data_IF_652180822439
#
_entry.id   IF_652180822439
#
_cell.length_a   1.000
_cell.length_b   1.000
_cell.length_c   1.000
_cell.angle_alpha   90.00
_cell.angle_beta   90.00
_cell.angle_gamma   90.00
#
_symmetry.space_group_name_H-M   'P 1'
#
loop_
_entity.id
_entity.type
_entity.pdbx_description
1 polymer ?
#
# COMPACT_ATOMS: atom_id res chain seq x y z
N UNK A 1 19.83 40.11 -36.22
CA UNK A 1 19.90 39.57 -34.58
C UNK A 1 19.00 39.00 -34.21
N UNK A 2 19.15 37.46 -34.19
CA UNK A 2 17.98 36.46 -34.03
C UNK A 2 17.79 35.93 -32.55
N UNK A 3 16.86 36.38 -31.76
CA UNK A 3 16.60 36.17 -30.56
C UNK A 3 16.66 34.09 -30.43
N UNK A 4 18.15 33.95 -29.61
CA UNK A 4 18.15 32.36 -29.63
C UNK A 4 17.01 32.19 -27.75
N UNK A 5 15.84 31.40 -28.52
CA UNK A 5 15.00 30.76 -27.68
C UNK A 5 15.66 29.92 -26.20
N UNK A 6 15.91 29.77 -25.50
CA UNK A 6 16.28 29.07 -23.73
C UNK A 6 15.48 28.13 -24.11
N UNK A 7 15.57 26.84 -24.73
CA UNK A 7 15.41 25.68 -24.06
C UNK A 7 15.30 24.86 -22.56
N UNK A 8 14.03 25.40 -21.70
CA UNK A 8 13.96 25.62 -20.32
C UNK A 8 14.59 24.40 -19.81
N UNK A 9 14.51 23.24 -20.46
CA UNK A 9 14.23 21.63 -19.49
C UNK A 9 14.70 20.57 -20.91
N UNK A 10 15.09 19.74 -20.41
CA UNK A 10 16.60 18.30 -21.27
C UNK A 10 15.53 17.30 -20.29
N UNK A 11 15.24 16.56 -21.62
CA UNK A 11 14.48 15.00 -21.13
C UNK A 11 15.10 14.01 -20.42
N UNK A 12 14.67 12.84 -20.05
CA UNK A 12 16.15 11.81 -19.63
C UNK A 12 16.29 11.19 -20.69
N UNK A 13 15.96 10.90 -21.53
CA UNK A 13 16.39 10.41 -23.03
C UNK A 13 16.94 11.52 -23.32
N UNK A 14 17.35 12.70 -23.39
CA UNK A 14 18.11 13.59 -23.95
C UNK A 14 19.41 14.07 -23.05
N UNK A 15 19.11 13.89 -21.98
CA UNK A 15 20.37 13.71 -21.13
C UNK A 15 21.65 12.05 -20.75
N UNK A 16 20.82 11.18 -21.40
CA UNK A 16 21.57 9.83 -21.70
C UNK A 16 22.02 10.17 -23.05
N UNK A 17 21.63 10.71 -24.07
CA UNK A 17 22.30 11.03 -25.70
C UNK A 17 23.50 11.48 -25.31
N UNK A 18 23.63 12.89 -24.01
CA UNK A 18 24.68 14.03 -23.93
C UNK A 18 25.83 12.88 -23.16
N UNK A 19 25.13 12.22 -22.35
CA UNK A 19 26.69 11.34 -21.56
C UNK A 19 27.10 10.30 -22.71
N UNK A 20 26.20 9.73 -23.14
CA UNK A 20 27.10 8.74 -24.35
C UNK A 20 27.99 9.83 -25.52
N UNK A 21 27.59 11.00 -25.52
CA UNK A 21 28.79 11.74 -26.37
C UNK A 21 29.71 12.22 -26.00
N UNK A 22 29.64 12.53 -24.43
CA UNK A 22 31.16 12.73 -23.64
C UNK A 22 31.79 11.43 -23.16
N UNK A 23 31.31 10.65 -23.27
CA UNK A 23 31.85 9.33 -23.16
C UNK A 23 32.73 9.07 -24.45
N UNK A 24 32.03 9.13 -25.80
CA UNK A 24 32.88 9.23 -26.90
C UNK A 24 34.29 10.23 -26.93
N UNK A 25 34.27 10.92 -26.24
CA UNK A 25 35.31 11.89 -26.01
C UNK A 25 34.92 13.58 -26.70
N UNK A 26 33.53 14.04 -27.01
CA UNK A 26 32.76 15.52 -27.61
C UNK A 26 33.64 16.19 -26.16
N UNK A 27 33.77 17.70 -26.72
CA UNK A 27 33.97 18.25 -25.45
C UNK A 27 32.45 18.66 -25.00
N UNK A 28 32.33 19.22 -23.67
CA UNK A 28 31.32 20.09 -23.14
C UNK A 28 30.83 21.29 -24.24
N UNK A 29 31.30 21.72 -24.62
CA UNK A 29 31.30 22.78 -25.21
C UNK A 29 30.28 22.42 -26.56
N UNK A 30 30.82 21.35 -27.41
CA UNK A 30 30.64 21.24 -28.65
C UNK A 30 28.89 20.30 -28.39
N UNK A 31 28.94 19.65 -27.06
CA UNK A 31 27.43 18.98 -27.06
C UNK A 31 26.58 19.72 -26.74
N UNK A 32 27.06 21.56 -26.09
CA UNK A 32 25.79 22.26 -24.90
C UNK A 32 25.78 22.94 -26.91
N UNK A 33 26.79 23.29 -27.53
CA UNK A 33 26.87 24.00 -29.21
C UNK A 33 25.28 23.42 -29.84
N UNK A 34 25.87 22.02 -29.78
CA UNK A 34 24.58 21.01 -30.69
C UNK A 34 23.16 21.25 -30.41
N UNK A 35 22.55 21.53 -29.27
CA UNK A 35 21.41 21.30 -28.11
C UNK A 35 20.90 22.26 -27.93
N UNK A 36 22.68 23.86 -28.27
CA UNK A 36 21.31 24.81 -27.71
C UNK A 36 21.28 25.07 -26.96
N UNK A 37 22.09 24.56 -25.67
CA UNK A 37 21.88 24.70 -24.08
C UNK A 37 23.39 25.26 -23.86
N UNK A 38 23.15 25.68 -22.67
CA UNK A 38 24.52 26.18 -22.08
C UNK A 38 25.42 24.88 -21.39
N UNK A 39 26.66 25.26 -21.90
CA UNK A 39 27.97 24.31 -20.78
C UNK A 39 27.89 24.32 -19.72
N UNK A 40 27.10 25.40 -19.06
CA UNK A 40 26.60 24.96 -17.21
C UNK A 40 25.84 23.79 -17.48
N UNK A 41 24.64 23.61 -18.65
CA UNK A 41 23.70 22.74 -18.07
C UNK A 41 24.65 21.24 -18.52
N UNK A 42 25.75 20.74 -19.32
CA UNK A 42 25.98 19.53 -20.28
C UNK A 42 27.15 19.20 -18.43
N UNK A 43 28.03 20.30 -18.05
CA UNK A 43 28.39 20.23 -16.57
C UNK A 43 27.81 19.62 -15.66
N UNK A 44 26.83 19.91 -15.69
CA UNK A 44 25.96 19.46 -13.85
C UNK A 44 25.42 18.02 -14.59
N UNK A 45 24.91 17.77 -15.88
CA UNK A 45 24.30 16.45 -15.95
C UNK A 45 25.75 15.26 -15.75
N UNK A 46 26.79 15.73 -16.50
CA UNK A 46 28.07 14.66 -16.36
C UNK A 46 28.92 14.63 -14.91
N UNK A 47 29.00 15.80 -14.73
CA UNK A 47 29.27 15.43 -12.73
C UNK A 47 28.19 14.70 -12.21
N UNK A 48 27.02 14.60 -12.50
CA UNK A 48 25.61 13.90 -11.84
C UNK A 48 26.13 12.66 -12.11
N UNK A 49 26.65 12.17 -13.61
CA UNK A 49 26.73 10.94 -13.98
C UNK A 49 27.92 10.65 -13.30
N UNK A 50 29.00 11.03 -13.42
CA UNK A 50 30.68 10.66 -12.72
C UNK A 50 30.05 10.36 -11.35
N UNK A 51 29.17 10.93 -10.37
CA UNK A 51 28.88 10.75 -8.90
C UNK A 51 27.49 9.39 -8.90
N UNK A 52 26.81 9.44 -9.78
CA UNK A 52 25.64 8.49 -9.49
C UNK A 52 25.41 7.71 -10.60
N UNK A 53 25.88 7.49 -11.67
CA UNK A 53 25.94 6.75 -12.77
C UNK A 53 24.62 6.94 -13.38
N UNK A 54 24.48 8.39 -13.20
CA UNK A 54 22.88 8.34 -13.49
C UNK A 54 22.51 9.69 -14.25
N UNK A 55 22.21 9.54 -15.31
CA UNK A 55 21.88 11.00 -16.24
C UNK A 55 20.64 11.58 -16.16
N UNK A 56 19.58 10.96 -15.26
CA UNK A 56 18.18 11.26 -15.01
C UNK A 56 18.09 12.03 -13.82
N UNK A 57 17.12 13.20 -14.02
CA UNK A 57 16.99 13.97 -12.68
C UNK A 57 16.75 13.13 -11.27
N UNK A 58 17.30 13.61 -10.49
CA UNK A 58 17.08 13.42 -9.01
C UNK A 58 15.63 13.67 -8.57
N UNK A 59 14.63 12.93 -8.41
CA UNK A 59 13.99 12.83 -7.71
C UNK A 59 13.24 13.97 -6.36
N UNK A 60 12.87 14.93 -6.46
CA UNK A 60 12.80 15.97 -6.40
C UNK A 60 12.84 15.88 -4.11
N UNK A 61 12.98 16.04 -3.52
CA UNK A 61 12.78 15.51 -1.92
C UNK A 61 11.26 15.93 -1.50
N UNK A 62 10.52 16.11 -2.36
CA UNK A 62 8.87 15.85 -2.03
C UNK A 62 8.85 17.39 -1.12
N UNK A 63 7.82 17.57 -0.88
CA UNK A 63 7.75 18.32 0.35
C UNK A 63 7.98 18.21 1.43
N UNK A 64 8.52 19.24 2.51
CA UNK A 64 8.78 18.86 3.69
C UNK A 64 7.52 18.14 4.59
N UNK A 65 7.78 17.32 5.44
CA UNK A 65 6.86 17.07 6.29
C UNK A 65 6.30 18.12 7.27
N UNK A 66 5.05 18.37 7.47
CA UNK A 66 4.99 19.26 8.09
C UNK A 66 4.92 18.87 9.75
N UNK A 67 5.06 17.40 10.33
CA UNK A 67 5.06 16.99 11.29
C UNK A 67 6.42 15.90 11.72
N UNK A 68 6.82 15.95 12.94
CA UNK A 68 7.63 15.44 13.46
C UNK A 68 7.55 13.55 13.62
N UNK A 69 8.32 12.83 13.21
CA UNK A 69 8.14 11.34 13.84
C UNK A 69 7.67 11.42 15.45
N UNK A 70 8.01 11.99 16.38
CA UNK A 70 7.56 12.17 17.57
C UNK A 70 6.22 12.21 17.38
N UNK A 71 5.78 13.95 16.77
CA UNK A 71 4.64 14.20 16.80
C UNK A 71 3.68 13.36 16.01
N UNK A 72 4.07 12.53 14.93
CA UNK A 72 3.06 11.62 14.39
C UNK A 72 2.83 10.35 15.48
N UNK A 73 3.80 10.11 16.05
CA UNK A 73 3.88 8.92 17.33
C UNK A 73 2.75 9.24 18.37
N UNK A 74 2.83 10.55 18.31
CA UNK A 74 1.45 11.04 19.72
C UNK A 74 0.36 11.66 18.94
N UNK A 75 0.37 11.46 17.89
CA UNK A 75 -1.13 12.10 17.05
C UNK A 75 -1.82 10.23 17.06
N UNK A 76 -0.77 9.41 17.05
CA UNK A 76 -1.34 7.66 16.55
C UNK A 76 -1.99 7.38 17.91
N UNK A 77 -1.11 7.82 18.95
CA UNK A 77 -1.50 7.45 20.45
C UNK A 77 -2.73 8.00 20.74
N UNK A 78 -3.06 9.53 20.60
CA UNK A 78 -3.74 10.26 20.51
C UNK A 78 -5.08 9.61 20.00
N UNK A 79 -4.75 9.54 18.55
CA UNK A 79 -6.42 9.00 17.80
C UNK A 79 -6.66 7.58 18.10
N UNK A 80 -6.11 6.73 18.41
CA UNK A 80 -6.44 5.30 19.13
C UNK A 80 -7.15 5.44 20.49
N UNK A 81 -6.47 6.67 21.17
CA UNK A 81 -7.35 7.06 22.18
C UNK A 81 -8.81 8.03 22.69
N UNK A 82 -8.74 8.65 21.75
CA UNK A 82 -9.83 9.48 21.38
C UNK A 82 -10.64 9.79 19.74
N UNK A 83 -11.23 8.40 19.36
CA UNK A 83 -11.82 8.05 17.96
C UNK A 83 -12.59 8.84 17.69
N UNK A 84 -13.44 9.41 18.61
CA UNK A 84 -14.50 10.60 18.14
C UNK A 84 -14.15 12.27 18.01
N UNK A 85 -12.73 12.11 18.19
CA UNK A 85 -12.28 13.79 17.98
C UNK A 85 -11.94 13.71 16.22
N UNK A 86 -12.55 14.86 16.03
CA UNK A 86 -12.49 15.31 14.57
C UNK A 86 -11.19 15.82 14.40
N UNK A 87 -10.82 16.06 12.71
CA UNK A 87 -9.51 16.87 12.49
C UNK A 87 -9.08 18.27 13.04
N UNK A 88 -10.48 19.07 12.99
CA UNK A 88 -9.91 20.08 13.94
C UNK A 88 -9.82 20.32 15.82
N UNK A 89 -10.35 19.16 16.66
CA UNK A 89 -9.84 18.72 17.92
C UNK A 89 -8.35 18.34 17.83
N UNK A 90 -8.05 17.73 17.18
CA UNK A 90 -6.46 17.07 16.52
C UNK A 90 -5.99 17.88 16.34
N UNK A 91 -5.92 19.09 15.47
CA UNK A 91 -5.08 19.82 14.80
C UNK A 91 -5.20 20.94 16.13
N UNK A 92 -5.98 21.33 17.77
CA UNK A 92 -5.71 21.87 18.24
C UNK A 92 -5.03 21.17 19.39
N UNK A 93 -5.07 19.71 19.50
CA UNK A 93 -4.99 19.28 21.02
C UNK A 93 -3.19 19.39 20.49
N UNK A 94 -2.85 18.97 18.87
CA UNK A 94 -1.80 18.77 18.71
C UNK A 94 -0.30 20.32 19.01
N UNK A 95 -1.14 21.32 18.57
CA UNK A 95 -0.84 22.79 18.66
C UNK A 95 -0.71 23.13 20.21
N UNK A 96 -1.86 22.60 21.16
CA UNK A 96 -1.81 23.11 22.73
C UNK A 96 -0.42 22.20 23.20
N UNK A 97 -0.09 20.62 22.99
CA UNK A 97 0.98 19.81 23.50
C UNK A 97 2.20 20.13 22.70
N UNK A 98 2.38 20.25 21.42
CA UNK A 98 4.04 20.06 21.26
C UNK A 98 4.18 21.85 20.28
N UNK A 99 3.44 22.58 19.99
CA UNK A 99 3.38 23.79 19.84
C UNK A 99 3.52 23.96 18.50
N UNK A 100 3.63 22.66 17.41
CA UNK A 100 2.98 22.37 15.72
C UNK A 100 2.02 22.91 15.82
N UNK A 101 1.72 24.15 14.48
CA UNK A 101 0.88 24.39 13.56
C UNK A 101 0.45 24.12 12.35
N UNK A 102 -0.36 23.00 12.52
CA UNK A 102 -0.88 22.26 11.09
C UNK A 102 -2.15 22.87 10.55
N UNK A 103 -2.46 22.24 9.15
CA UNK A 103 -3.87 22.30 8.52
C UNK A 103 -4.66 21.82 9.24
N UNK A 104 -5.92 22.01 9.21
CA UNK A 104 -6.76 20.35 9.52
C UNK A 104 -7.20 19.43 8.48
N UNK A 105 -6.72 20.25 7.17
CA UNK A 105 -6.41 18.71 6.04
C UNK A 105 -5.47 18.26 6.26
N UNK A 106 -4.20 18.71 6.66
CA UNK A 106 -2.72 18.19 7.03
C UNK A 106 -3.39 16.60 8.47
N UNK A 107 -3.88 17.14 9.09
CA UNK A 107 -4.64 16.18 10.21
C UNK A 107 -5.45 15.24 9.63
N UNK A 108 -6.52 15.12 8.38
CA UNK A 108 -7.25 14.39 7.92
C UNK A 108 -6.75 13.42 6.88
N UNK A 109 -5.60 13.79 5.92
CA UNK A 109 -4.15 13.27 5.42
C UNK A 109 -3.41 12.42 6.20
N UNK A 110 -3.45 12.84 7.56
CA UNK A 110 -2.91 12.02 8.48
C UNK A 110 -3.50 11.03 8.62
N UNK A 111 -4.70 11.18 9.38
CA UNK A 111 -5.70 10.26 9.76
C UNK A 111 -5.90 9.00 8.87
N UNK A 112 -5.94 9.62 7.43
CA UNK A 112 -6.69 8.42 6.39
C UNK A 112 -4.91 7.84 6.51
N UNK A 113 -4.02 8.87 6.20
CA UNK A 113 -2.37 7.76 6.69
C UNK A 113 -2.06 6.55 7.74
N UNK A 114 -2.90 6.83 8.82
CA UNK A 114 -2.75 6.22 10.15
C UNK A 114 -2.91 4.54 10.15
N UNK A 115 -4.36 4.40 8.99
CA UNK A 115 -4.35 3.57 9.42
C UNK A 115 -5.60 2.80 10.15
N UNK A 116 -6.85 1.65 9.49
CA UNK A 116 -7.54 1.45 10.61
C UNK A 116 -7.06 -0.11 10.47
N UNK A 117 -6.33 -0.97 11.27
CA UNK A 117 -6.48 -2.55 10.98
C UNK A 117 -7.32 -3.10 10.64
N UNK A 118 -7.68 -4.21 9.99
CA UNK A 118 -8.85 -5.31 9.40
C UNK A 118 -8.35 -6.25 9.20
N UNK A 119 -9.48 -7.27 9.63
CA UNK A 119 -9.32 -8.56 9.27
C UNK A 119 -10.63 -8.96 8.77
N UNK A 120 -11.01 -9.23 7.57
CA UNK A 120 -11.66 -10.33 7.22
C UNK A 120 -11.50 -11.52 6.13
N UNK A 121 -12.61 -12.10 6.45
CA UNK A 121 -12.55 -13.61 5.21
C UNK A 121 -13.49 -13.88 3.88
N UNK A 122 -13.24 -14.38 2.84
CA UNK A 122 -14.15 -14.41 2.28
C UNK A 122 -14.12 -15.86 1.56
N UNK A 123 -15.19 -16.57 0.54
CA UNK A 123 -15.69 -17.43 0.34
C UNK A 123 -16.74 -17.16 -0.30
N UNK A 124 -16.87 -18.79 -1.18
CA UNK A 124 -17.73 -18.91 -2.07
C UNK A 124 -19.24 -19.20 -1.57
N UNK A 125 -19.86 -18.12 -1.94
CA UNK A 125 -21.60 -17.79 -0.93
C UNK A 125 -21.00 -17.21 0.15
N UNK A 126 -20.59 -16.86 0.87
CA UNK A 126 -19.96 -16.37 2.26
C UNK A 126 -19.05 -14.79 2.51
N UNK A 127 -18.74 -14.48 3.28
CA UNK A 127 -17.81 -13.62 4.37
C UNK A 127 -17.66 -13.83 5.29
N UNK A 128 -16.68 -13.64 5.85
CA UNK A 128 -16.95 -13.18 7.57
C UNK A 128 -17.43 -12.00 8.03
N UNK A 129 -17.89 -11.45 9.16
CA UNK A 129 -17.66 -10.13 9.21
C UNK A 129 -16.44 -9.46 9.50
N UNK A 130 -16.39 -8.05 9.45
CA UNK A 130 -15.22 -7.18 9.31
C UNK A 130 -14.75 -6.81 10.53
N UNK A 131 -13.37 -7.44 11.31
CA UNK A 131 -13.42 -7.66 12.37
C UNK A 131 -12.33 -6.55 12.74
N UNK A 132 -12.56 -5.36 13.35
CA UNK A 132 -11.20 -3.91 13.30
C UNK A 132 -10.24 -4.49 14.57
N UNK A 133 -9.25 -4.35 14.22
CA UNK A 133 -7.98 -4.57 15.10
C UNK A 133 -7.70 -3.65 15.89
N UNK A 134 -8.13 -3.51 17.16
CA UNK A 134 -7.66 -2.48 18.31
C UNK A 134 -6.56 -2.66 18.37
N UNK A 135 -5.69 -1.26 19.02
CA UNK A 135 -4.83 -1.73 20.30
C UNK A 135 -3.22 -2.29 19.67
N UNK A 136 -2.59 -1.89 18.63
CA UNK A 136 -1.00 -2.15 17.92
C UNK A 136 -1.21 -3.10 17.07
N UNK A 137 -0.21 -3.48 16.36
CA UNK A 137 -0.05 -4.45 15.35
C UNK A 137 -0.70 -5.92 15.78
N UNK A 138 -0.75 -6.64 14.60
CA UNK A 138 -1.34 -7.70 14.70
C UNK A 138 -0.29 -8.86 15.10
N UNK A 139 0.37 -9.59 16.20
CA UNK A 139 0.94 -10.13 16.47
C UNK A 139 0.30 -11.81 16.71
N UNK A 140 1.06 -12.49 16.12
CA UNK A 140 0.72 -14.03 15.85
C UNK A 140 -0.30 -14.45 17.34
N UNK A 141 -0.09 -13.96 18.61
CA UNK A 141 -0.18 -14.34 20.11
C UNK A 141 -2.23 -13.65 19.52
N UNK A 142 -2.08 -12.32 19.38
CA UNK A 142 -3.63 -11.65 19.36
C UNK A 142 -3.88 -12.34 18.10
N UNK A 143 -3.62 -12.57 17.03
CA UNK A 143 -4.29 -13.54 15.47
C UNK A 143 -4.33 -14.98 15.97
N UNK A 144 -4.12 -15.81 16.95
CA UNK A 144 -5.25 -16.78 17.37
C UNK A 144 -5.92 -16.12 18.62
N UNK A 145 -5.75 -15.50 19.33
CA UNK A 145 -6.70 -14.92 19.99
C UNK A 145 -7.93 -14.49 19.93
N UNK A 146 -7.67 -13.35 19.11
CA UNK A 146 -8.77 -12.64 18.25
C UNK A 146 -9.30 -13.11 17.30
N UNK A 147 -8.41 -13.46 16.01
CA UNK A 147 -8.95 -14.07 14.65
C UNK A 147 -9.11 -15.83 14.63
N UNK A 148 -8.17 -16.43 14.88
CA UNK A 148 -8.37 -17.41 14.87
C UNK A 148 -9.58 -18.61 15.76
N UNK A 149 -9.49 -17.93 16.78
CA UNK A 149 -10.32 -18.82 17.52
C UNK A 149 -11.97 -18.09 17.92
N UNK A 150 -12.09 -17.08 17.46
CA UNK A 150 -13.45 -15.93 16.87
C UNK A 150 -13.85 -16.11 16.21
N UNK A 151 -13.22 -16.13 14.65
CA UNK A 151 -13.71 -15.80 13.25
C UNK A 151 -13.23 -16.99 13.06
N UNK A 152 -11.94 -17.58 12.29
CA UNK A 152 -11.84 -18.55 11.40
C UNK A 152 -12.37 -19.90 12.03
N UNK A 153 -12.09 -20.13 12.95
CA UNK A 153 -12.47 -21.38 13.48
C UNK A 153 -14.14 -21.56 13.49
N UNK A 154 -14.80 -20.72 14.25
CA UNK A 154 -16.60 -20.93 13.99
C UNK A 154 -16.56 -21.03 12.49
N UNK A 155 -16.35 -19.82 11.93
CA UNK A 155 -16.67 -20.21 9.98
C UNK A 155 -16.18 -21.26 9.62
N UNK A 156 -14.99 -21.67 9.84
CA UNK A 156 -14.74 -23.16 9.33
C UNK A 156 -15.96 -24.41 9.75
N UNK A 157 -15.77 -24.56 10.73
CA UNK A 157 -16.89 -25.27 11.44
C UNK A 157 -18.09 -25.27 10.76
N UNK A 158 -18.61 -23.57 10.49
CA UNK A 158 -20.03 -23.99 9.27
C UNK A 158 -20.40 -24.05 8.48
N UNK A 159 -18.89 -24.24 7.45
CA UNK A 159 -18.48 -24.84 6.52
C UNK A 159 -18.58 -25.95 5.91
N UNK A 160 -17.82 -26.94 6.94
CA UNK A 160 -17.76 -27.92 7.37
C UNK A 160 -15.98 -28.50 6.57
N UNK A 161 -16.16 -29.93 6.62
CA UNK A 161 -14.84 -30.50 6.21
C UNK A 161 -14.26 -30.46 4.59
N UNK A 162 -14.79 -29.39 4.03
CA UNK A 162 -14.80 -28.88 2.45
C UNK A 162 -13.53 -27.27 2.51
N UNK A 163 -13.62 -27.20 3.89
CA UNK A 163 -13.22 -25.64 4.52
C UNK A 163 -11.50 -25.68 4.20
N UNK A 164 -10.75 -24.96 3.45
CA UNK A 164 -9.61 -25.06 3.44
C UNK A 164 -8.88 -23.24 3.70
N UNK A 165 -8.15 -23.11 4.49
CA UNK A 165 -7.89 -21.90 5.34
C UNK A 165 -7.00 -21.27 3.67
N UNK A 166 -7.13 -20.43 3.46
CA UNK A 166 -6.12 -19.41 1.57
C UNK A 166 -5.50 -18.17 3.24
N UNK A 167 -4.63 -17.70 2.98
CA UNK A 167 -4.03 -16.79 3.91
C UNK A 167 -2.49 -16.18 3.40
N UNK A 168 -2.54 -15.23 3.37
CA UNK A 168 -1.05 -14.95 2.88
C UNK A 168 0.82 -15.38 4.16
N UNK A 169 1.55 -15.27 3.56
CA UNK A 169 3.04 -15.52 4.21
C UNK A 169 3.14 -14.49 5.13
N UNK A 170 2.39 -13.68 5.51
CA UNK A 170 3.11 -12.85 6.78
C UNK A 170 3.33 -13.63 7.93
N UNK A 171 4.24 -12.97 9.36
CA UNK A 171 4.91 -13.20 10.15
C UNK A 171 4.00 -14.07 11.08
N UNK A 172 2.62 -13.27 11.37
CA UNK A 172 2.17 -13.54 12.46
C UNK A 172 1.49 -15.07 11.81
N UNK A 173 0.80 -15.15 10.81
CA UNK A 173 0.26 -16.41 10.14
C UNK A 173 1.01 -17.73 10.25
N UNK A 174 2.23 -17.14 10.28
CA UNK A 174 3.52 -17.98 10.23
C UNK A 174 4.00 -18.85 11.27
N UNK A 175 3.28 -18.34 12.47
CA UNK A 175 4.17 -18.28 14.08
C UNK A 175 3.85 -19.86 14.22
N UNK A 176 4.69 -20.72 14.51
CA UNK A 176 4.42 -21.87 15.47
C UNK A 176 3.58 -22.17 16.46
N UNK A 177 2.94 -21.48 17.31
CA UNK A 177 1.99 -21.17 18.08
C UNK A 177 0.47 -21.30 17.01
N UNK A 178 0.65 -20.58 15.85
CA UNK A 178 -0.53 -20.73 14.49
C UNK A 178 -0.65 -21.64 14.40
N UNK A 179 0.60 -22.14 13.94
CA UNK A 179 0.56 -23.64 12.96
C UNK A 179 -0.14 -24.62 13.77
N UNK A 180 -0.09 -24.64 15.28
CA UNK A 180 -0.26 -25.57 15.82
C UNK A 180 -1.85 -25.36 16.55
N UNK A 181 -2.50 -24.57 16.25
CA UNK A 181 -3.75 -24.15 16.84
C UNK A 181 -4.79 -24.58 15.66
N UNK A 182 -4.06 -24.28 14.68
CA UNK A 182 -4.86 -25.03 13.20
C UNK A 182 -4.76 -26.25 12.79
N UNK A 183 -3.62 -26.86 13.68
CA UNK A 183 -3.77 -28.52 13.59
C UNK A 183 -4.68 -28.88 14.50
N UNK A 184 -4.83 -28.60 15.88
CA UNK A 184 -5.46 -28.35 17.05
C UNK A 184 -7.28 -28.73 16.85
N UNK A 185 -7.27 -27.78 15.42
CA UNK A 185 -8.84 -27.41 15.02
C UNK A 185 -9.21 -28.24 14.01
N UNK A 186 -7.63 -29.07 13.60
CA UNK A 186 -8.06 -29.57 12.04
C UNK A 186 -8.51 -28.78 11.13
N UNK A 187 -8.06 -27.61 10.91
CA UNK A 187 -8.03 -26.81 10.15
C UNK A 187 -6.71 -26.65 9.08
N UNK A 188 -7.18 -27.63 7.72
CA UNK A 188 -6.29 -27.56 6.56
C UNK A 188 -5.75 -26.04 6.16
N UNK A 189 -4.61 -26.08 5.57
CA UNK A 189 -4.26 -24.33 5.21
C UNK A 189 -3.85 -24.75 3.74
N UNK A 190 -4.39 -24.08 3.00
CA UNK A 190 -3.64 -24.41 1.43
C UNK A 190 -2.08 -23.95 1.01
N UNK A 191 -1.10 -24.60 0.75
CA UNK A 191 0.06 -24.10 0.60
C UNK A 191 0.35 -23.20 -0.93
N UNK A 192 0.94 -21.93 -0.23
CA UNK A 192 0.93 -20.76 -1.26
C UNK A 192 2.13 -20.64 -1.43
N UNK A 193 2.44 -19.68 -2.80
CA UNK A 193 3.85 -19.48 -2.70
C UNK A 193 4.60 -18.06 -2.60
N UNK A 194 5.44 -17.79 -1.74
CA UNK A 194 5.38 -16.39 -1.06
C UNK A 194 5.26 -15.43 -1.79
N UNK A 195 5.08 -14.91 -3.75
CA UNK A 195 5.54 -14.32 -4.22
C UNK A 195 4.60 -13.58 -5.40
N UNK A 196 3.17 -14.11 -5.04
CA UNK A 196 2.21 -13.73 -5.77
C UNK A 196 1.05 -13.14 -4.63
N UNK A 197 0.93 -12.02 -4.61
CA UNK A 197 0.21 -11.06 -4.01
C UNK A 197 -1.01 -10.67 -5.05
N UNK A 198 -0.62 -10.95 -6.29
CA UNK A 198 -1.53 -10.50 -7.70
C UNK A 198 -3.13 -11.76 -7.61
N UNK A 199 -2.85 -12.87 -6.78
CA UNK A 199 -3.12 -13.74 -6.42
C UNK A 199 -4.25 -14.29 -5.55
N UNK A 200 -4.39 -13.41 -4.03
CA UNK A 200 -5.40 -13.72 -3.65
C UNK A 200 -6.66 -12.36 -3.55
N UNK A 201 -7.95 -13.03 -3.94
CA UNK A 201 -9.06 -12.36 -4.21
C UNK A 201 -9.10 -11.59 -3.36
N UNK A 202 -9.24 -11.62 -1.68
CA UNK A 202 -9.12 -10.46 -0.74
C UNK A 202 -8.99 -9.10 -0.84
N UNK A 203 -7.72 -8.88 -1.85
CA UNK A 203 -7.11 -8.13 -2.15
C UNK A 203 -7.89 -7.12 -3.08
N UNK A 204 -8.89 -7.64 -4.27
CA UNK A 204 -9.40 -7.18 -4.86
C UNK A 204 -11.12 -6.35 -3.85
N UNK A 205 -11.07 -7.40 -3.23
CA UNK A 205 -12.34 -6.63 -2.03
C UNK A 205 -12.01 -5.97 -1.61
N UNK A 206 -10.56 -5.71 -0.87
CA UNK A 206 -10.27 -4.53 0.01
C UNK A 206 -9.69 -3.03 -0.91
N UNK A 207 -9.37 -3.49 -2.19
CA UNK A 207 -9.47 -2.04 -3.01
C UNK A 207 -10.78 -1.83 -3.58
N UNK A 208 -11.96 -2.48 -3.48
CA UNK A 208 -13.53 -2.25 -3.84
C UNK A 208 -13.63 -2.02 -2.62
N UNK A 209 -13.19 -2.01 -1.16
CA UNK A 209 -13.81 -1.03 -0.13
C UNK A 209 -13.46 -0.01 0.24
N UNK A 210 -12.01 -0.29 -0.04
CA UNK A 210 -11.33 1.29 -0.04
C UNK A 210 -11.89 2.57 -1.09
N UNK A 211 -11.76 2.13 -1.85
CA UNK A 211 -12.82 3.17 -3.07
C UNK A 211 -14.23 3.52 -3.17
N UNK A 212 -14.83 2.57 -2.47
CA UNK A 212 -16.39 2.89 -1.46
C UNK A 212 -16.10 3.57 -0.29
N UNK A 213 -15.54 3.43 0.26
CA UNK A 213 -14.80 4.40 2.12
C UNK A 213 -14.43 5.33 1.16
N UNK A 214 -13.62 5.73 0.64
CA UNK A 214 -13.23 7.17 0.04
C UNK A 214 -13.76 8.04 -1.30
N UNK A 215 -15.02 7.44 -1.87
CA UNK A 215 -16.29 8.03 -2.25
C UNK A 215 -17.41 8.44 -1.33
N UNK A 216 -17.48 8.37 0.03
CA UNK A 216 -18.37 8.43 1.16
C UNK A 216 -18.91 10.05 0.81
N UNK A 217 -19.77 10.70 0.98
CA UNK A 217 -20.00 12.01 1.20
C UNK A 217 -20.77 12.04 2.74
N UNK A 218 -21.09 12.94 3.43
CA UNK A 218 -19.48 13.80 3.48
C UNK A 218 -18.42 13.11 3.73
N UNK A 219 -17.08 13.35 3.74
CA UNK A 219 -15.97 12.82 4.03
C UNK A 219 -15.33 12.82 5.44
N UNK A 220 -15.21 11.41 5.48
CA UNK A 220 -14.99 10.98 6.94
C UNK A 220 -13.84 11.67 7.79
N UNK A 221 -14.63 12.30 8.79
CA UNK A 221 -13.42 13.48 9.63
C UNK A 221 -12.90 12.47 11.10
N UNK A 222 -13.41 11.37 11.51
CA UNK A 222 -12.95 10.80 12.81
C UNK A 222 -12.68 9.65 12.34
N UNK A 223 -11.95 8.64 13.14
CA UNK A 223 -11.41 6.98 13.35
C UNK A 223 -12.51 6.18 13.93
N UNK A 224 -13.62 6.92 14.52
CA UNK A 224 -14.80 6.20 14.53
C UNK A 224 -15.90 6.17 13.45
N UNK A 225 -15.52 6.90 12.61
CA UNK A 225 -16.70 7.39 11.12
C UNK A 225 -15.99 6.87 10.11
N UNK A 226 -14.64 6.05 10.53
CA UNK A 226 -13.59 5.35 8.95
C UNK A 226 -14.08 4.14 9.49
N UNK A 227 -13.97 3.63 11.28
CA UNK A 227 -14.35 2.13 11.43
C UNK A 227 -15.88 1.74 11.12
N UNK A 228 -17.08 2.77 11.46
CA UNK A 228 -18.20 2.01 10.91
C UNK A 228 -18.76 2.27 9.55
N UNK A 229 -17.71 3.01 8.76
CA UNK A 229 -18.15 3.03 7.32
C UNK A 229 -17.12 2.00 6.77
N UNK A 230 -16.09 1.18 7.34
CA UNK A 230 -15.60 0.17 6.55
C UNK A 230 -16.56 -0.95 7.05
N UNK A 231 -16.97 -0.85 7.94
CA UNK A 231 -18.30 -1.97 8.52
C UNK A 231 -19.37 -2.04 7.79
N UNK A 232 -20.28 -0.70 7.42
CA UNK A 232 -21.12 -0.71 6.71
C UNK A 232 -21.18 -1.26 5.21
N UNK A 233 -20.20 -0.27 4.65
CA UNK A 233 -19.63 -1.14 3.32
C UNK A 233 -18.79 -2.27 2.85
N UNK A 234 -18.59 -2.89 3.64
CA UNK A 234 -18.02 -4.47 3.92
C UNK A 234 -19.67 -4.95 4.02
N UNK A 235 -20.31 -4.75 4.74
CA UNK A 235 -21.55 -5.55 4.31
C UNK A 235 -22.54 -5.15 3.38
N UNK A 236 -22.10 -3.72 2.56
CA UNK A 236 -22.78 -3.56 1.24
C UNK A 236 -21.96 -4.22 -0.17
N UNK A 237 -20.87 -4.59 0.05
CA UNK A 237 -20.37 -4.75 -0.99
C UNK A 237 -21.48 -6.53 -1.71
N UNK A 238 -21.82 -6.96 -2.56
CA UNK A 238 -22.63 -7.78 -2.81
C UNK A 238 -21.85 -9.31 -2.99
N UNK A 239 -22.50 -10.57 -2.72
CA UNK A 239 -21.80 -11.40 -2.69
C UNK A 239 -21.35 -11.79 -3.79
N UNK A 240 -22.25 -11.43 -4.97
CA UNK A 240 -21.95 -11.84 -6.25
C UNK A 240 -20.68 -11.58 -6.88
N UNK A 241 -20.65 -10.36 -6.26
CA UNK A 241 -18.95 -9.21 -6.92
C UNK A 241 -17.66 -10.28 -6.30
N UNK A 242 -17.80 -10.97 -4.90
CA UNK A 242 -16.52 -11.75 -4.23
C UNK A 242 -16.93 -13.04 -4.60
N UNK A 243 -17.79 -13.52 -5.18
CA UNK A 243 -17.98 -15.07 -6.05
C UNK A 243 -16.83 -14.74 -7.21
N UNK A 244 -17.28 -13.72 -8.06
CA UNK A 244 -16.85 -13.55 -9.10
C UNK A 244 -15.28 -12.99 -9.28
N UNK A 245 -15.11 -12.65 -8.60
CA UNK A 245 -13.80 -12.10 -7.59
C UNK A 245 -12.93 -13.71 -7.57
N UNK A 246 -13.32 -14.43 -6.93
CA UNK A 246 -12.94 -16.10 -6.65
C UNK A 246 -12.58 -16.68 -7.97
N UNK A 247 -13.70 -16.91 -8.26
CA UNK A 247 -13.89 -17.66 -10.03
C UNK A 247 -12.95 -17.20 -10.68
N UNK A 248 -12.34 -15.86 -11.25
CA UNK A 248 -11.99 -15.20 -11.73
C UNK A 248 -10.43 -15.61 -11.02
N UNK A 249 -10.31 -15.54 -9.81
CA UNK A 249 -8.80 -16.16 -9.63
C UNK A 249 -8.24 -17.70 -10.37
N UNK A 250 -9.57 -18.68 -9.99
CA UNK A 250 -9.28 -19.71 -10.19
C UNK A 250 -9.24 -20.03 -11.37
N UNK A 251 -9.79 -19.44 -12.55
CA UNK A 251 -9.84 -19.27 -14.17
C UNK A 251 -7.70 -18.44 -14.41
N UNK A 252 -7.62 -18.00 -13.51
CA UNK A 252 -5.86 -17.44 -13.78
C UNK A 252 -5.21 -18.45 -13.41
N UNK A 253 -5.38 -18.92 -12.06
CA UNK A 253 -4.79 -20.18 -11.63
C UNK A 253 -4.59 -21.34 -12.77
N UNK A 254 -5.35 -22.09 -12.94
CA UNK A 254 -5.65 -22.78 -13.98
C UNK A 254 -4.63 -22.67 -15.30
N UNK A 255 -5.15 -21.52 -15.48
CA UNK A 255 -4.62 -20.57 -16.81
C UNK A 255 -3.10 -20.43 -16.60
N UNK A 256 -2.60 -20.08 -16.22
CA UNK A 256 -1.05 -20.25 -15.28
C UNK A 256 -0.55 -21.58 -15.05
N UNK A 257 -1.34 -22.58 -14.97
CA UNK A 257 -0.69 -24.17 -14.87
C UNK A 257 -0.34 -24.76 -15.99
N UNK A 258 -1.63 -24.07 -17.46
CA UNK A 258 -1.90 -24.36 -18.42
C UNK A 258 -0.35 -23.96 -19.48
N UNK A 259 -0.17 -22.68 -19.10
CA UNK A 259 0.94 -22.08 -19.44
C UNK A 259 2.31 -22.50 -19.22
N UNK A 260 2.23 -23.49 -17.53
CA UNK A 260 3.59 -24.06 -17.14
C UNK A 260 3.47 -25.23 -18.46
N UNK A 261 3.32 -25.58 -19.29
CA UNK A 261 3.64 -25.89 -20.46
C UNK A 261 4.54 -25.61 -21.32
N UNK A 262 4.49 -24.29 -21.49
CA UNK A 262 4.94 -23.09 -21.79
C UNK A 262 5.56 -22.00 -22.04
N UNK A 263 6.74 -22.16 -21.16
CA UNK A 263 7.45 -21.26 -20.33
C UNK A 263 7.36 -19.46 -20.97
N UNK A 264 7.01 -19.00 -19.80
CA UNK A 264 7.39 -17.06 -19.19
C UNK A 264 8.08 -17.07 -18.26
N UNK A 265 8.80 -15.81 -18.62
CA UNK A 265 9.65 -15.38 -17.86
C UNK A 265 9.31 -14.27 -16.87
N UNK A 266 8.54 -14.63 -15.57
CA UNK A 266 7.92 -13.75 -14.24
C UNK A 266 8.76 -14.76 -13.16
N UNK A 267 9.64 -15.57 -13.16
CA UNK A 267 10.59 -16.19 -12.39
C UNK A 267 12.16 -16.06 -12.45
N UNK A 268 12.53 -14.86 -11.66
CA UNK A 268 13.79 -14.74 -10.95
C UNK A 268 13.35 -14.57 -9.78
#
# INVERSE_FOLDING_TARGET
>A
MSTMSQRSHLTDSEAWRDVGRLEEGQTQAEVAQAIGVSQTVISRIWNRFLETESAGRRPGQGRRRATTPNEDRYLVLTARRHRNMNATLFQQHLCSTTGTTVSTQTVRNWLHGVGVLVYGGISIDGRTDLYIIRDGPLTARRYRDEILRHIVVPYAAAIGDDFILMDDNSRPHRAILVEDSLFEEGIVRMEWPACSPDMNPIEHVWDALGRRVAGRQPPLQTLQELERALLEEWDRIPQLVINSLIDCMLQRCSTSLAVRGNQTPYWK
#
